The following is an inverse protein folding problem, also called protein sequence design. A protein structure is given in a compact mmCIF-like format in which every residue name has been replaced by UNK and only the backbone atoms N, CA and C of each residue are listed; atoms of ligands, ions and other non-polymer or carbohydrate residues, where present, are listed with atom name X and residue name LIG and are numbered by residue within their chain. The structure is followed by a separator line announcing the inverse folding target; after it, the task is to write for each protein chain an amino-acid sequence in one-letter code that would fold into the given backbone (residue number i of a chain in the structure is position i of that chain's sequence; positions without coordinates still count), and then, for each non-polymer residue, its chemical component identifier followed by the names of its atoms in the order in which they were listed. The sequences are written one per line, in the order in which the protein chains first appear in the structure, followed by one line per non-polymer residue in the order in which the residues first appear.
data_IF_048463935260
#
_entry.id   IF_048463935260
#
_cell.length_a   1.000
_cell.length_b   1.000
_cell.length_c   1.000
_cell.angle_alpha   90.00
_cell.angle_beta   90.00
_cell.angle_gamma   90.00
#
_symmetry.space_group_name_H-M   'P 1'
#
loop_
_entity.id
_entity.type
_entity.pdbx_description
1 polymer ?
#
# COMPACT_ATOMS: atom_id res chain seq x y z
N UNK A 1 -11.97 40.49 -9.30
CA UNK A 1 -12.18 39.02 -10.30
C UNK A 1 -12.03 38.05 -8.82
N UNK A 2 -13.40 37.59 -8.23
CA UNK A 2 -13.86 36.95 -7.17
C UNK A 2 -13.63 35.41 -8.12
N UNK A 3 -12.27 34.85 -7.32
CA UNK A 3 -12.11 33.30 -7.33
C UNK A 3 -13.24 32.27 -7.32
N UNK A 4 -13.86 31.52 -8.14
CA UNK A 4 -15.18 30.65 -7.69
C UNK A 4 -14.79 30.03 -6.56
N UNK A 5 -15.57 30.34 -5.53
CA UNK A 5 -15.96 29.22 -4.36
C UNK A 5 -15.66 27.52 -4.62
N UNK A 6 -14.61 27.22 -4.42
CA UNK A 6 -14.07 25.99 -4.13
C UNK A 6 -15.32 25.06 -3.78
N UNK A 7 -15.60 24.15 -4.68
CA UNK A 7 -17.21 23.90 -3.72
C UNK A 7 -16.73 22.62 -2.50
N UNK A 8 -17.40 23.18 -1.66
CA UNK A 8 -16.95 22.34 -0.27
C UNK A 8 -16.79 21.07 -0.24
N UNK A 9 -15.54 20.79 0.12
CA UNK A 9 -15.05 19.52 0.06
C UNK A 9 -15.92 18.39 0.87
N UNK A 10 -16.48 16.88 -0.07
CA UNK A 10 -17.77 16.32 1.25
C UNK A 10 -16.88 15.44 2.14
N UNK A 11 -15.95 15.23 1.94
CA UNK A 11 -14.79 14.34 2.72
C UNK A 11 -14.40 14.56 4.11
N UNK A 12 -14.65 16.32 4.09
CA UNK A 12 -14.26 16.60 4.97
C UNK A 12 -15.58 16.52 6.26
N UNK A 13 -16.50 15.99 5.80
CA UNK A 13 -18.08 16.53 6.39
C UNK A 13 -18.42 15.34 7.48
N UNK A 14 -18.14 14.97 8.91
CA UNK A 14 -18.97 13.42 9.64
C UNK A 14 -20.12 13.10 8.82
N UNK A 15 -20.76 13.47 8.70
CA UNK A 15 -22.22 13.09 7.79
C UNK A 15 -22.17 12.15 6.80
N UNK A 16 -21.04 12.79 6.29
CA UNK A 16 -20.85 11.73 4.74
C UNK A 16 -20.30 10.37 4.81
N UNK A 17 -19.94 10.30 5.76
CA UNK A 17 -19.35 8.90 6.10
C UNK A 17 -20.10 7.82 7.20
N UNK A 18 -20.15 6.80 6.69
CA UNK A 18 -20.52 5.70 7.90
C UNK A 18 -19.27 5.05 8.24
N UNK A 19 -18.27 4.90 7.53
CA UNK A 19 -16.57 4.42 7.68
C UNK A 19 -16.48 5.22 8.71
N UNK A 20 -15.67 4.54 9.31
CA UNK A 20 -14.80 4.47 10.76
C UNK A 20 -13.09 4.07 10.28
N UNK A 21 -12.05 4.95 10.72
CA UNK A 21 -10.60 4.47 10.61
C UNK A 21 -10.56 3.42 11.41
N UNK A 22 -10.15 2.44 11.34
CA UNK A 22 -9.49 1.16 11.71
C UNK A 22 -8.37 0.75 11.78
N UNK A 23 -7.69 0.14 13.11
CA UNK A 23 -6.60 -0.07 12.98
C UNK A 23 -6.60 -1.88 13.23
N UNK A 24 -5.73 -2.25 12.54
CA UNK A 24 -5.43 -4.18 12.64
C UNK A 24 -4.97 -4.39 14.07
N UNK A 25 -5.47 -5.28 14.75
CA UNK A 25 -4.80 -5.61 16.08
C UNK A 25 -4.13 -6.39 15.82
N UNK A 26 -3.56 -7.14 14.67
CA UNK A 26 -2.60 -7.85 14.33
C UNK A 26 -1.65 -7.04 14.05
N UNK A 27 -1.31 -5.72 14.11
CA UNK A 27 -0.35 -4.98 13.71
C UNK A 27 0.31 -5.08 15.06
N UNK A 28 1.54 -5.62 14.43
CA UNK A 28 3.31 -5.66 15.71
C UNK A 28 3.70 -4.22 15.94
N UNK A 29 3.67 -3.41 15.16
CA UNK A 29 3.86 -1.84 15.46
C UNK A 29 5.03 -1.61 14.31
N UNK A 30 5.93 -0.86 14.37
CA UNK A 30 6.35 -0.12 13.49
C UNK A 30 8.07 -0.91 13.01
N UNK A 31 7.85 -1.46 12.07
CA UNK A 31 9.23 -2.12 10.98
C UNK A 31 8.92 -3.74 11.40
N UNK A 32 7.76 -4.58 12.13
CA UNK A 32 7.15 -5.78 11.83
C UNK A 32 6.33 -5.91 10.20
N UNK A 33 5.93 -7.29 10.61
CA UNK A 33 5.38 -7.62 9.19
C UNK A 33 4.22 -6.64 9.15
N UNK A 34 3.45 -6.18 7.87
CA UNK A 34 2.34 -5.72 7.22
C UNK A 34 1.08 -6.60 7.99
N UNK A 35 0.06 -5.89 8.08
CA UNK A 35 -1.04 -6.46 8.28
C UNK A 35 -2.04 -6.32 7.00
N UNK A 36 -3.27 -6.91 7.15
CA UNK A 36 -4.45 -6.73 6.64
C UNK A 36 -5.30 -6.55 7.32
N UNK A 37 -6.55 -5.76 7.08
CA UNK A 37 -8.20 -5.58 7.52
C UNK A 37 -9.23 -6.39 6.60
N UNK A 38 -10.22 -7.32 6.76
CA UNK A 38 -10.86 -7.85 5.92
C UNK A 38 -12.21 -8.42 6.26
N UNK A 39 -13.21 -8.14 5.45
CA UNK A 39 -14.74 -8.07 5.61
C UNK A 39 -15.62 -8.72 4.77
N UNK A 40 -16.90 -9.60 4.59
CA UNK A 40 -17.51 -10.54 4.04
C UNK A 40 -18.70 -9.51 3.73
N UNK A 41 -19.20 -9.41 3.54
CA UNK A 41 -20.47 -8.70 2.61
C UNK A 41 -21.50 -9.05 1.62
N UNK A 42 -22.58 -8.96 1.46
CA UNK A 42 -23.87 -9.11 0.94
C UNK A 42 -23.96 -8.08 -0.48
N UNK A 43 -24.29 -8.16 -1.77
CA UNK A 43 -24.92 -7.66 -2.26
C UNK A 43 -25.76 -8.13 -3.30
N UNK A 44 -26.80 -7.12 -3.36
CA UNK A 44 -28.23 -8.01 -3.96
C UNK A 44 -28.35 -7.61 -5.27
N UNK A 45 -27.63 -6.63 -5.92
CA UNK A 45 -27.52 -6.18 -7.17
C UNK A 45 -26.42 -5.47 -7.52
N UNK A 46 -25.98 -5.19 -8.43
CA UNK A 46 -24.75 -5.04 -8.81
C UNK A 46 -25.48 -4.17 -10.59
N UNK A 47 -25.00 -2.65 -10.21
CA UNK A 47 -25.76 -2.26 -11.32
C UNK A 47 -25.14 -1.42 -12.07
N UNK A 48 -23.74 -1.51 -11.78
CA UNK A 48 -22.79 -0.60 -12.69
C UNK A 48 -22.44 0.80 -11.80
N UNK A 49 -21.01 1.10 -11.67
CA UNK A 49 -20.32 2.44 -10.89
C UNK A 49 -20.35 2.79 -9.51
N UNK A 50 -20.57 1.32 -8.85
CA UNK A 50 -19.91 0.96 -7.44
C UNK A 50 -19.14 1.24 -7.33
N UNK A 51 -18.49 2.10 -5.90
CA UNK A 51 -17.95 2.74 -6.08
C UNK A 51 -17.00 2.34 -4.94
N UNK A 52 -15.87 2.19 -4.73
CA UNK A 52 -15.06 2.25 -3.57
C UNK A 52 -14.27 3.69 -3.67
N UNK A 53 -14.91 3.69 -2.34
CA UNK A 53 -13.57 5.31 -1.43
C UNK A 53 -12.71 4.55 -0.46
N UNK A 54 -11.24 5.12 -0.36
CA UNK A 54 -10.65 4.73 0.05
C UNK A 54 -9.80 4.90 0.41
N UNK A 55 -8.46 5.12 1.65
CA UNK A 55 -7.53 5.80 2.12
C UNK A 55 -7.25 4.86 3.13
N UNK A 56 -5.64 5.26 3.80
CA UNK A 56 -5.00 4.77 4.91
C UNK A 56 -3.91 5.39 5.54
N UNK A 57 -3.77 5.68 6.50
CA UNK A 57 -2.38 5.62 7.71
C UNK A 57 -1.45 4.37 7.67
N UNK A 58 -0.74 4.42 6.45
CA UNK A 58 0.30 3.76 5.99
C UNK A 58 0.01 4.19 4.44
N UNK A 59 0.57 2.80 3.75
CA UNK A 59 0.53 2.40 2.17
C UNK A 59 -0.45 1.56 2.41
N UNK A 60 -1.59 1.34 0.96
CA UNK A 60 -2.58 -0.23 1.79
C UNK A 60 -2.68 -0.66 -0.32
N UNK A 61 -2.91 -1.50 -0.23
CA UNK A 61 -3.54 -2.37 -1.41
C UNK A 61 -4.63 -3.11 -0.84
N UNK A 62 -5.98 -2.68 -1.86
CA UNK A 62 -7.03 -3.67 -1.82
C UNK A 62 -7.16 -4.74 -2.84
N UNK A 63 -8.19 -5.49 -2.53
CA UNK A 63 -9.10 -6.49 -3.39
C UNK A 63 -10.21 -6.78 -3.12
N UNK A 64 -11.13 -7.25 -4.16
CA UNK A 64 -12.53 -7.50 -3.51
C UNK A 64 -12.29 -8.90 -4.32
N UNK A 65 -13.08 -10.11 -3.87
CA UNK A 65 -13.07 -11.24 -4.12
C UNK A 65 -11.33 -11.77 -4.33
N UNK A 66 -10.25 -10.90 -4.04
CA UNK A 66 -8.93 -11.36 -4.65
C UNK A 66 -8.81 -10.81 -5.69
N UNK A 67 -9.47 -9.79 -6.32
CA UNK A 67 -9.25 -8.93 -7.23
C UNK A 67 -8.37 -7.62 -6.59
N UNK A 68 -7.34 -7.91 -7.39
CA UNK A 68 -7.03 -5.57 -7.40
C UNK A 68 -7.71 -4.70 -7.34
N UNK A 69 -8.11 -4.02 -6.87
CA UNK A 69 -8.83 -2.93 -6.64
C UNK A 69 -7.63 -1.34 -7.64
N UNK A 70 -8.49 -1.13 -8.32
CA UNK A 70 -7.48 0.10 -9.15
C UNK A 70 -6.15 -0.75 -9.81
N UNK A 71 -5.53 0.23 -10.14
CA UNK A 71 -3.98 0.26 -10.64
C UNK A 71 -2.87 1.25 -10.17
N UNK A 72 -3.09 1.90 -9.36
CA UNK A 72 -2.51 2.92 -8.51
C UNK A 72 -1.44 2.01 -7.23
N UNK A 73 -0.20 2.77 -7.42
CA UNK A 73 0.29 2.07 -6.43
C UNK A 73 1.35 3.27 -5.58
N UNK A 74 1.69 2.65 -4.33
CA UNK A 74 2.13 3.56 -3.41
C UNK A 74 0.94 4.53 -2.32
N UNK A 75 -0.62 4.00 -2.61
CA UNK A 75 -1.63 4.85 -2.45
C UNK A 75 -1.53 4.62 -0.59
N UNK A 76 -2.11 5.82 -0.11
CA UNK A 76 -2.88 7.26 -0.50
C UNK A 76 -1.56 7.93 -1.57
N UNK A 77 -0.50 7.73 -1.17
CA UNK A 77 0.14 8.81 -1.13
C UNK A 77 1.03 9.19 -0.21
N UNK A 78 2.06 9.93 -0.42
CA UNK A 78 2.34 10.89 0.66
C UNK A 78 2.13 12.36 0.64
N UNK A 79 1.47 12.91 2.22
CA UNK A 79 1.35 14.29 2.04
C UNK A 79 1.38 14.62 3.59
N UNK A 80 0.69 15.78 3.58
CA UNK A 80 1.19 16.42 5.50
C UNK A 80 -0.30 15.38 6.13
N UNK A 81 0.12 14.39 6.59
CA UNK A 81 -1.15 13.96 7.24
C UNK A 81 -1.82 14.04 8.42
N UNK A 82 -1.22 15.30 8.97
CA UNK A 82 -1.99 15.84 10.12
C UNK A 82 -2.85 16.98 9.55
N UNK A 83 -3.08 17.29 7.87
CA UNK A 83 -4.14 18.28 7.70
C UNK A 83 -4.17 17.86 6.35
N UNK A 84 -3.95 17.13 5.58
CA UNK A 84 -3.92 16.67 4.14
C UNK A 84 -4.13 14.74 4.04
N UNK A 85 -5.42 14.20 4.31
CA UNK A 85 -5.07 12.35 3.44
C UNK A 85 -6.05 12.33 2.13
N UNK A 86 -5.38 11.76 1.68
CA UNK A 86 -6.21 11.70 0.05
C UNK A 86 -6.73 10.38 0.19
N UNK A 87 -7.77 10.62 -0.22
CA UNK A 87 -9.32 9.68 -0.57
C UNK A 87 -9.14 8.72 -2.26
N UNK A 88 -8.95 7.85 -2.51
CA UNK A 88 -9.08 7.54 -3.87
C UNK A 88 -10.23 6.56 -4.27
N UNK A 89 -10.89 7.16 -5.46
CA UNK A 89 -12.31 6.48 -5.87
C UNK A 89 -12.06 5.77 -6.78
N UNK A 90 -12.03 4.33 -6.63
CA UNK A 90 -12.58 3.25 -7.48
C UNK A 90 -13.74 2.82 -8.02
N UNK A 91 -14.45 2.52 -9.10
CA UNK A 91 -15.41 1.67 -10.09
C UNK A 91 -14.93 0.21 -9.58
N UNK A 92 -15.82 -0.37 -8.97
CA UNK A 92 -15.57 -1.69 -8.82
C UNK A 92 -16.69 -2.29 -8.95
N UNK A 93 -17.27 -2.53 -9.81
CA UNK A 93 -18.35 -2.47 -10.56
C UNK A 93 -18.14 -4.22 -10.75
N UNK A 94 -17.46 -4.22 -11.80
CA UNK A 94 -16.76 -5.67 -12.32
C UNK A 94 -16.21 -6.50 -11.84
N UNK A 95 -15.80 -6.36 -10.64
CA UNK A 95 -15.38 -7.38 -9.60
C UNK A 95 -16.37 -7.94 -8.41
N UNK A 96 -17.15 -7.00 -8.45
CA UNK A 96 -18.68 -7.30 -7.45
C UNK A 96 -19.09 -8.63 -7.96
N UNK A 97 -20.04 -9.12 -7.20
CA UNK A 97 -20.88 -10.22 -7.55
C UNK A 97 -22.02 -10.20 -6.50
N UNK A 98 -23.53 -10.92 -7.10
CA UNK A 98 -24.45 -11.04 -6.44
C UNK A 98 -24.05 -11.95 -5.74
N UNK A 99 -24.59 -11.92 -4.23
CA UNK A 99 -24.21 -12.88 -3.12
C UNK A 99 -23.31 -12.23 -2.61
N UNK A 100 -22.57 -13.37 -1.93
CA UNK A 100 -21.45 -12.97 -0.47
C UNK A 100 -19.84 -12.87 -1.44
N UNK A 101 -19.52 -11.50 -0.82
CA UNK A 101 -18.13 -10.83 -1.38
C UNK A 101 -17.08 -11.15 -0.05
N UNK A 102 -16.08 -10.89 -0.77
CA UNK A 102 -14.60 -10.56 0.49
C UNK A 102 -13.93 -9.20 0.04
N UNK A 103 -14.12 -7.73 0.44
CA UNK A 103 -12.51 -7.16 0.81
C UNK A 103 -11.40 -7.06 1.67
N UNK A 104 -10.64 -7.05 1.09
CA UNK A 104 -9.48 -7.07 2.07
C UNK A 104 -8.73 -6.09 1.41
N UNK A 105 -7.98 -4.97 2.82
CA UNK A 105 -6.72 -4.17 2.96
C UNK A 105 -5.90 -4.39 3.48
N UNK A 106 -4.68 -4.81 2.69
CA UNK A 106 -3.55 -4.62 3.33
C UNK A 106 -2.80 -3.48 3.26
N UNK A 107 -2.08 -3.18 4.32
CA UNK A 107 -1.57 -2.06 5.29
C UNK A 107 0.12 -2.72 5.15
N UNK A 108 0.46 -1.22 4.88
CA UNK A 108 2.06 -1.28 5.42
C UNK A 108 2.55 0.17 5.51
N UNK A 109 3.97 0.25 6.50
CA UNK A 109 4.54 1.19 7.39
C UNK A 109 4.06 2.69 6.03
N UNK A 110 4.91 2.82 5.16
CA UNK A 110 5.13 3.90 3.67
C UNK A 110 5.58 5.00 4.58
N UNK A 111 5.32 5.86 4.18
CA UNK A 111 5.80 6.95 4.66
C UNK A 111 5.08 7.78 6.51
N UNK A 112 3.57 7.19 6.33
CA UNK A 112 2.85 7.55 7.29
C UNK A 112 4.22 7.03 8.44
N UNK A 113 4.32 6.00 8.85
CA UNK A 113 5.41 5.06 9.74
C UNK A 113 5.99 4.73 9.21
N UNK A 114 7.50 5.24 9.23
CA UNK A 114 8.21 5.18 8.92
C UNK A 114 9.69 5.66 9.41
N UNK A 115 10.98 5.91 8.99
CA UNK A 115 12.16 5.91 8.81
C UNK A 115 11.80 7.48 8.32
N UNK A 116 12.14 8.95 8.04
CA UNK A 116 12.33 9.78 6.98
C UNK A 116 13.71 10.45 7.15
N UNK A 117 14.44 10.94 6.00
CA UNK A 117 15.61 11.33 6.13
C UNK A 117 16.79 10.19 6.38
N UNK A 118 17.85 10.78 5.99
CA UNK A 118 19.09 9.96 6.05
C UNK A 118 20.12 10.41 7.01
N UNK A 119 19.86 11.69 7.67
CA UNK A 119 20.67 12.34 8.63
C UNK A 119 20.73 11.93 10.23
N UNK A 120 22.02 11.57 10.93
CA UNK A 120 21.45 11.26 11.94
C UNK A 120 20.87 10.30 12.15
N UNK A 121 20.26 10.49 13.27
CA UNK A 121 18.67 9.32 13.74
C UNK A 121 17.73 8.52 12.81
N UNK A 122 17.84 10.27 11.90
CA UNK A 122 16.15 10.06 10.93
C UNK A 122 15.34 10.98 11.85
N UNK A 123 13.58 10.64 11.34
CA UNK A 123 12.92 11.49 11.61
C UNK A 123 11.87 10.47 11.69
N UNK A 124 11.47 9.84 12.98
CA UNK A 124 10.42 8.40 12.54
C UNK A 124 9.24 8.65 12.96
N UNK A 125 8.27 8.68 12.69
CA UNK A 125 6.56 7.81 12.97
C UNK A 125 5.79 9.79 13.31
N UNK A 126 6.36 10.30 12.58
CA UNK A 126 6.28 12.00 12.46
C UNK A 126 4.70 12.31 12.60
N UNK A 127 4.23 11.25 11.95
CA UNK A 127 2.64 11.48 11.84
C UNK A 127 1.67 10.64 12.79
N UNK A 128 2.46 9.37 13.30
CA UNK A 128 2.09 8.17 13.94
C UNK A 128 2.74 6.84 13.86
N UNK A 129 1.94 6.13 14.83
CA UNK A 129 2.76 4.68 15.20
C UNK A 129 1.64 3.85 14.37
N UNK A 130 0.74 4.07 14.67
CA UNK A 130 -0.68 3.20 14.11
C UNK A 130 -1.02 2.67 12.75
N UNK A 131 -0.78 2.07 12.13
CA UNK A 131 -1.45 1.31 10.42
C UNK A 131 -3.20 2.00 10.71
N UNK A 132 -3.46 2.41 9.87
CA UNK A 132 -5.10 2.62 9.72
C UNK A 132 -5.51 2.20 8.47
N UNK A 133 -7.33 1.45 8.21
CA UNK A 133 -7.63 1.58 7.20
C UNK A 133 -9.15 2.52 7.46
N UNK A 134 -9.10 3.25 5.84
CA UNK A 134 -10.91 3.54 6.18
C UNK A 134 -11.48 3.14 4.55
N UNK A 135 -12.21 3.11 4.50
CA UNK A 135 -13.02 3.03 3.68
C UNK A 135 -14.68 2.52 3.22
N UNK A 136 -15.13 2.54 2.50
CA UNK A 136 -16.67 2.75 1.95
C UNK A 136 -16.99 2.25 0.42
N UNK A 137 -17.64 1.23 0.64
CA UNK A 137 -18.08 1.06 -0.59
C UNK A 137 -19.90 1.44 -0.82
N UNK A 138 -19.72 2.19 -2.11
CA UNK A 138 -21.56 2.89 -2.06
C UNK A 138 -21.86 2.37 -3.63
N UNK A 139 -23.27 2.39 -3.82
CA UNK A 139 -24.03 1.85 -5.02
C UNK A 139 -23.76 3.46 -5.81
N UNK A 140 -23.52 3.09 -6.96
CA UNK A 140 -23.58 4.51 -8.17
C UNK A 140 -25.00 5.28 -8.05
N UNK A 141 -26.34 4.51 -7.60
CA UNK A 141 -27.36 5.48 -8.05
C UNK A 141 -27.73 6.21 -7.40
N UNK A 142 -27.50 5.72 -5.78
CA UNK A 142 -28.01 6.78 -4.66
C UNK A 142 -26.60 7.01 -3.53
N UNK A 143 -26.08 6.65 -3.94
CA UNK A 143 -24.59 6.46 -2.66
C UNK A 143 -25.19 5.47 -1.73
N UNK A 144 -26.17 4.92 -1.79
CA UNK A 144 -26.06 3.90 -0.13
C UNK A 144 -24.72 3.33 0.18
N UNK A 145 -24.65 2.83 1.30
CA UNK A 145 -23.43 2.48 1.42
C UNK A 145 -23.72 1.02 1.96
N UNK A 146 -22.94 0.18 1.04
CA UNK A 146 -22.88 -1.42 0.81
C UNK A 146 -22.07 -2.06 2.29
N UNK A 147 -20.84 -1.42 2.13
CA UNK A 147 -19.89 -2.18 3.36
C UNK A 147 -19.27 -0.75 3.96
N UNK A 148 -18.80 -0.68 5.01
CA UNK A 148 -17.95 0.23 5.56
C UNK A 148 -17.37 -0.55 6.53
N UNK A 149 -15.80 0.22 6.58
CA UNK A 149 -14.95 0.08 8.10
C UNK A 149 -15.69 0.50 8.75
N UNK A 150 -15.20 -0.56 10.06
CA UNK A 150 -16.02 -0.38 11.53
C UNK A 150 -15.31 -1.61 12.54
N UNK A 151 -15.98 -1.79 13.43
CA UNK A 151 -15.25 -2.14 14.16
C UNK A 151 -15.54 -4.21 14.24
N UNK A 152 -16.49 -4.19 13.07
CA UNK A 152 -16.80 -5.55 12.80
C UNK A 152 -15.89 -6.24 12.08
N UNK A 153 -15.18 -5.39 11.43
CA UNK A 153 -13.35 -6.29 10.70
C UNK A 153 -12.63 -7.25 11.24
N UNK A 154 -12.36 -7.98 10.57
CA UNK A 154 -11.26 -8.38 11.32
C UNK A 154 -9.69 -8.75 10.31
N UNK A 155 -9.13 -9.04 10.98
CA UNK A 155 -7.13 -8.90 10.74
C UNK A 155 -6.37 -9.87 10.84
N UNK A 156 -5.24 -9.86 10.35
CA UNK A 156 -4.19 -10.82 10.14
C UNK A 156 -2.98 -10.32 9.96
N UNK A 157 -1.40 -10.78 9.64
CA UNK A 157 -0.50 -10.30 8.80
C UNK A 157 -0.48 -10.83 7.78
N UNK A 158 0.33 -9.83 7.05
CA UNK A 158 0.46 -10.48 5.70
C UNK A 158 1.73 -11.20 5.12
N UNK A 159 1.97 -11.56 4.14
CA UNK A 159 3.11 -12.71 3.68
C UNK A 159 4.66 -11.73 3.67
N UNK A 160 4.50 -10.08 3.54
CA UNK A 160 5.70 -8.76 3.86
C UNK A 160 5.86 -8.93 5.13
N UNK A 161 6.87 -9.61 5.44
CA UNK A 161 7.59 -9.94 7.15
C UNK A 161 7.84 -8.17 7.51
N UNK A 162 8.46 -7.48 6.63
CA UNK A 162 9.15 -6.34 7.04
C UNK A 162 9.07 -4.88 5.29
N UNK A 163 8.48 -3.85 5.50
CA UNK A 163 8.47 -3.01 4.41
C UNK A 163 8.79 -1.46 4.97
N UNK A 164 9.32 -0.99 3.92
CA UNK A 164 9.72 0.46 4.41
C UNK A 164 10.24 1.45 3.18
N UNK A 165 10.12 2.61 2.86
CA UNK A 165 10.60 3.31 2.01
C UNK A 165 11.57 3.40 2.17
N UNK A 166 12.99 3.25 3.10
CA UNK A 166 14.17 2.88 3.21
C UNK A 166 15.05 1.49 3.66
N UNK A 167 13.76 0.87 3.87
CA UNK A 167 14.30 -0.63 4.56
C UNK A 167 13.82 -1.27 3.17
N UNK A 168 13.42 -1.52 2.41
CA UNK A 168 13.25 -2.53 1.26
C UNK A 168 12.41 -3.10 1.65
N UNK A 169 11.95 -4.67 1.09
CA UNK A 169 10.88 -5.71 1.79
C UNK A 169 11.50 -7.08 2.33
N UNK A 170 10.81 -7.45 2.66
CA UNK A 170 10.97 -8.90 3.33
C UNK A 170 9.72 -9.60 2.59
N UNK A 171 9.14 -10.35 2.26
CA UNK A 171 8.25 -11.23 1.38
C UNK A 171 8.49 -13.19 1.70
N UNK A 172 7.62 -13.33 2.58
CA UNK A 172 7.76 -14.85 3.19
C UNK A 172 6.59 -15.38 2.91
N UNK A 173 6.67 -16.39 1.46
CA UNK A 173 5.56 -16.73 0.94
C UNK A 173 4.90 -17.97 2.07
N UNK A 174 5.61 -18.42 2.88
CA UNK A 174 5.48 -19.42 3.78
C UNK A 174 4.79 -19.34 4.40
N UNK A 175 4.49 -17.47 4.81
CA UNK A 175 3.42 -17.18 6.40
C UNK A 175 2.17 -17.40 5.94
N UNK A 176 1.07 -18.04 6.88
CA UNK A 176 0.20 -18.27 7.09
C UNK A 176 -0.41 -16.83 6.50
N UNK A 177 -1.82 -16.49 5.76
CA UNK A 177 -2.54 -15.55 5.34
C UNK A 177 -3.89 -15.74 5.99
N UNK A 178 -3.92 -15.39 7.26
CA UNK A 178 -5.18 -15.88 8.45
C UNK A 178 -5.34 -14.70 9.22
N UNK A 179 -7.06 -14.43 8.98
CA UNK A 179 -7.59 -13.14 9.42
C UNK A 179 -8.11 -13.77 11.14
N UNK A 180 -7.40 -13.47 11.74
CA UNK A 180 -7.44 -14.47 13.07
C UNK A 180 -7.97 -13.43 15.11
N UNK A 181 -7.71 -11.63 14.50
CA UNK A 181 -7.82 -10.96 15.28
C UNK A 181 -8.91 -10.08 14.76
N UNK A 182 -9.24 -9.18 16.13
CA UNK A 182 -10.26 -8.23 15.51
C UNK A 182 -9.10 -6.58 15.01
N UNK A 183 -10.44 -5.81 14.89
CA UNK A 183 -9.82 -4.50 14.71
C UNK A 183 -9.84 -3.23 16.26
N UNK A 184 -9.21 -2.28 16.27
CA UNK A 184 -9.58 -0.94 17.00
C UNK A 184 -9.91 -0.34 16.04
N UNK A 185 -11.48 0.52 16.59
CA UNK A 185 -11.74 1.78 15.68
C UNK A 185 -10.65 2.90 16.66
N UNK A 186 -10.01 3.70 15.69
CA UNK A 186 -9.20 4.91 16.03
C UNK A 186 -10.07 6.41 16.14
N UNK A 187 -9.65 6.86 17.37
CA UNK A 187 -9.87 8.61 17.24
C UNK A 187 -9.81 8.96 15.90
N UNK A 188 -10.36 9.36 14.78
CA UNK A 188 -9.35 10.19 13.65
C UNK A 188 -10.70 11.10 13.34
N UNK A 189 -9.61 12.10 12.93
CA UNK A 189 -10.05 13.49 12.31
C UNK A 189 -10.34 13.40 10.79
N UNK A 190 -11.49 13.21 10.75
CA UNK A 190 -12.09 13.19 9.23
C UNK A 190 -12.16 14.75 8.54
N UNK A 191 -12.19 15.56 9.03
CA UNK A 191 -11.53 16.71 8.72
C UNK A 191 -10.56 17.41 7.53
N UNK A 192 -9.74 16.28 7.68
CA UNK A 192 -7.99 15.84 6.88
C UNK A 192 -8.64 15.36 5.82
N UNK A 193 -9.57 14.10 5.05
CA UNK A 193 -9.62 14.04 3.98
C UNK A 193 -9.86 14.69 3.20
N UNK A 194 -9.59 14.28 1.70
CA UNK A 194 -9.63 15.29 0.49
C UNK A 194 -9.68 14.00 -0.43
N UNK A 195 -10.57 14.33 -2.01
CA UNK A 195 -10.06 13.54 -2.81
C UNK A 195 -9.19 13.94 -3.83
N UNK A 196 -8.37 12.70 -3.89
CA UNK A 196 -7.08 13.04 -4.62
C UNK A 196 -7.14 13.86 -5.93
N UNK A 197 -5.92 14.68 -5.60
CA UNK A 197 -6.04 15.75 -6.36
C UNK A 197 -4.90 15.51 -7.48
N UNK A 198 -3.66 14.94 -6.66
CA UNK A 198 -2.54 14.43 -7.74
C UNK A 198 -3.12 13.49 -9.03
N UNK A 199 -2.09 13.04 -9.88
CA UNK A 199 -1.99 12.09 -10.67
C UNK A 199 -1.91 11.14 -9.99
N UNK A 200 -2.18 9.81 -9.59
CA UNK A 200 -1.80 8.10 -9.09
C UNK A 200 -0.34 8.15 -9.29
N UNK A 201 0.74 7.32 -8.64
CA UNK A 201 1.56 6.57 -9.06
C UNK A 201 1.20 5.02 -9.91
N UNK A 202 1.68 4.89 -11.11
CA UNK A 202 0.95 4.09 -11.70
C UNK A 202 2.28 3.04 -12.13
N UNK A 203 1.95 1.39 -12.84
CA UNK A 203 2.99 0.99 -13.11
C UNK A 203 2.72 1.26 -14.77
N UNK A 204 3.62 2.04 -15.40
CA UNK A 204 3.34 2.51 -17.33
C UNK A 204 4.07 1.51 -17.80
N UNK A 205 5.55 0.98 -17.76
CA UNK A 205 5.79 0.24 -19.05
C UNK A 205 6.81 -0.92 -17.67
N UNK A 206 6.82 -2.39 -18.28
CA UNK A 206 7.80 -3.49 -18.32
C UNK A 206 8.98 -3.46 -19.03
N UNK A 207 9.85 -2.72 -18.81
CA UNK A 207 11.52 -3.02 -18.91
C UNK A 207 12.27 -4.47 -18.68
N UNK A 208 12.70 -4.92 -19.63
CA UNK A 208 13.68 -6.12 -19.57
C UNK A 208 14.67 -5.99 -19.43
N UNK A 209 15.39 -7.07 -18.56
CA UNK A 209 16.70 -6.47 -18.54
C UNK A 209 17.90 -6.67 -20.12
N UNK A 210 18.61 -6.17 -20.30
CA UNK A 210 18.75 -5.87 -21.70
C UNK A 210 20.72 -6.59 -21.82
N UNK A 211 21.05 -6.69 -20.23
CA UNK A 211 22.30 -7.74 -20.47
C UNK A 211 22.35 -8.03 -18.76
N UNK A 212 23.26 -9.17 -18.51
CA UNK A 212 23.47 -9.75 -17.55
C UNK A 212 25.12 -10.24 -17.35
N UNK A 213 25.64 -10.28 -16.30
CA UNK A 213 26.87 -11.06 -16.00
C UNK A 213 26.99 -11.13 -14.49
N UNK A 214 28.55 -11.52 -14.43
CA UNK A 214 29.01 -11.95 -12.83
C UNK A 214 29.80 -10.84 -12.43
N UNK A 215 29.46 -9.93 -11.42
CA UNK A 215 30.64 -9.48 -10.93
C UNK A 215 32.20 -10.02 -10.44
N UNK A 216 32.56 -9.00 -9.48
CA UNK A 216 33.70 -9.92 -8.97
C UNK A 216 33.77 -10.97 -7.68
N UNK A 217 32.65 -10.85 -7.73
CA UNK A 217 31.94 -11.25 -6.58
C UNK A 217 31.25 -12.15 -6.63
N UNK A 218 30.76 -12.75 -7.62
CA UNK A 218 29.65 -13.47 -7.75
C UNK A 218 28.39 -13.35 -8.33
N UNK A 219 28.29 -12.30 -8.12
CA UNK A 219 26.98 -11.39 -7.87
C UNK A 219 26.62 -11.83 -9.45
N UNK A 220 25.03 -12.41 -9.71
CA UNK A 220 24.21 -11.91 -11.11
C UNK A 220 23.97 -10.48 -10.89
N UNK A 221 24.66 -10.03 -11.68
CA UNK A 221 23.98 -8.19 -12.16
C UNK A 221 23.47 -8.20 -13.27
N UNK A 222 21.70 -7.54 -13.41
CA UNK A 222 21.05 -7.14 -14.49
C UNK A 222 21.14 -6.18 -14.77
N UNK A 223 21.56 -5.45 -15.87
CA UNK A 223 21.46 -3.96 -16.79
C UNK A 223 20.17 -4.33 -17.37
N UNK A 224 19.52 -3.07 -16.90
CA UNK A 224 18.08 -2.41 -17.48
C UNK A 224 18.34 -1.50 -18.61
N UNK A 225 19.61 -1.06 -18.65
CA UNK A 225 20.05 -0.17 -19.81
C UNK A 225 20.05 1.60 -19.34
N UNK A 226 19.03 1.67 -18.13
CA UNK A 226 18.79 3.41 -17.83
C UNK A 226 18.46 3.30 -16.28
N UNK A 227 18.29 4.67 -15.97
CA UNK A 227 17.99 4.97 -14.55
C UNK A 227 16.24 4.77 -14.49
N UNK A 228 15.37 4.05 -13.48
CA UNK A 228 14.35 4.26 -13.91
C UNK A 228 13.73 4.02 -11.92
N UNK A 229 12.56 4.47 -12.01
CA UNK A 229 11.49 4.54 -10.60
C UNK A 229 11.03 3.18 -10.93
N UNK A 230 10.70 2.57 -10.59
CA UNK A 230 10.31 1.26 -10.44
C UNK A 230 10.40 0.05 -9.44
N UNK A 231 10.06 -0.94 -9.52
CA UNK A 231 10.37 -2.15 -9.47
C UNK A 231 10.49 -3.31 -9.70
N UNK A 232 11.48 -4.75 -9.14
CA UNK A 232 11.25 -5.83 -9.89
C UNK A 232 10.39 -6.43 -10.19
N UNK A 233 10.21 -7.30 -11.24
CA UNK A 233 9.33 -8.58 -11.57
C UNK A 233 9.94 -9.34 -11.89
N UNK A 234 9.77 -10.49 -11.19
CA UNK A 234 10.58 -11.91 -11.09
C UNK A 234 9.77 -13.06 -11.19
N UNK A 235 10.30 -13.91 -12.05
CA UNK A 235 9.72 -15.60 -11.85
C UNK A 235 10.73 -16.29 -11.52
N UNK A 236 10.70 -17.12 -10.50
CA UNK A 236 11.98 -18.14 -9.99
C UNK A 236 10.85 -19.46 -9.59
N UNK A 237 12.14 -20.66 -9.41
CA UNK A 237 11.66 -21.80 -9.31
C UNK A 237 12.71 -22.18 -8.19
N UNK A 238 12.39 -23.00 -7.25
CA UNK A 238 13.53 -23.39 -6.14
C UNK A 238 12.58 -24.14 -4.74
N UNK A 239 13.15 -24.83 -4.39
CA UNK A 239 12.73 -25.37 -3.41
C UNK A 239 12.00 -24.47 -2.47
N UNK A 240 10.72 -25.17 -0.99
CA UNK A 240 10.60 -24.19 -0.19
C UNK A 240 11.34 -23.99 0.60
N UNK A 241 11.55 -22.64 0.94
CA UNK A 241 12.60 -21.73 2.07
C UNK A 241 13.92 -21.19 0.90
N UNK A 242 13.73 -21.87 0.10
CA UNK A 242 14.77 -21.10 -0.69
C UNK A 242 14.67 -19.42 -0.60
N UNK A 243 15.87 -18.74 -0.59
CA UNK A 243 15.70 -17.11 -0.12
C UNK A 243 16.54 -16.76 -1.40
N UNK A 244 15.84 -15.71 -2.05
CA UNK A 244 16.37 -14.96 -2.77
C UNK A 244 16.65 -13.11 -2.41
N UNK A 245 17.44 -12.97 -3.03
CA UNK A 245 17.96 -11.48 -2.11
C UNK A 245 18.08 -10.96 -4.11
N UNK A 246 17.27 -9.74 -4.03
CA UNK A 246 17.96 -8.87 -4.76
C UNK A 246 18.01 -7.93 -4.48
N UNK A 247 19.00 -7.21 -4.79
CA UNK A 247 19.62 -5.23 -4.43
C UNK A 247 19.26 -4.91 -5.66
N UNK A 248 19.19 -3.52 -5.48
CA UNK A 248 19.44 -2.23 -6.50
C UNK A 248 20.78 -1.68 -6.30
N UNK A 249 21.03 -0.60 -7.50
CA UNK A 249 22.03 0.22 -7.81
C UNK A 249 21.46 0.98 -8.77
N UNK A 250 22.16 2.22 -8.95
CA UNK A 250 21.96 2.76 -10.31
C UNK A 250 23.18 3.36 -10.85
N UNK A 251 24.40 2.59 -10.22
CA UNK A 251 25.66 2.56 -10.98
C UNK A 251 26.59 1.72 -10.81
N UNK A 252 27.51 1.49 -11.32
CA UNK A 252 28.68 0.13 -11.18
C UNK A 252 29.86 0.86 -10.57
N UNK A 253 30.59 0.42 -9.82
CA UNK A 253 32.12 0.90 -9.63
C UNK A 253 33.08 1.12 -10.67
N UNK A 254 34.48 1.52 -10.32
CA UNK A 254 35.25 1.86 -11.35
C UNK A 254 35.81 0.54 -12.17
N UNK A 255 35.50 -0.50 -11.25
CA UNK A 255 36.00 -1.99 -11.67
C UNK A 255 34.95 -2.63 -12.83
N UNK A 256 33.57 -2.20 -12.89
CA UNK A 256 32.36 -2.44 -12.88
C UNK A 256 31.61 -3.42 -12.13
N UNK A 257 31.47 -3.28 -11.21
CA UNK A 257 31.19 -4.17 -10.29
C UNK A 257 29.28 -3.43 -9.87
N UNK A 258 28.68 -4.27 -9.09
CA UNK A 258 27.75 -3.30 -8.69
C UNK A 258 28.38 -2.80 -7.44
N UNK A 259 27.23 -1.66 -7.11
CA UNK A 259 27.49 -0.75 -6.15
C UNK A 259 26.56 0.42 -5.59
N UNK A 260 26.72 -0.03 -4.78
CA UNK A 260 25.11 0.84 -3.49
C UNK A 260 25.35 1.48 -2.19
N UNK A 261 27.16 1.77 -2.20
CA UNK A 261 27.30 2.17 -0.95
C UNK A 261 26.77 3.75 -0.85
N UNK A 262 26.57 4.19 -2.40
CA UNK A 262 26.31 5.43 -2.36
C UNK A 262 24.65 5.88 -1.65
N UNK A 263 24.01 5.01 -1.93
CA UNK A 263 22.32 5.09 -0.27
C UNK A 263 22.48 5.02 0.56
N UNK A 264 24.05 5.18 1.32
CA UNK A 264 24.22 4.82 2.34
C UNK A 264 23.74 4.34 3.62
N UNK A 265 22.43 4.95 4.06
CA UNK A 265 21.54 3.78 5.12
C UNK A 265 20.28 3.28 4.64
N UNK A 266 19.82 3.80 3.44
CA UNK A 266 18.56 3.20 2.80
C UNK A 266 19.32 1.31 2.56
N UNK A 267 18.40 0.78 2.40
CA UNK A 267 18.76 -0.67 2.14
C UNK A 267 17.78 -1.24 1.10
N UNK A 268 17.70 -0.62 -0.36
CA UNK A 268 17.70 -1.04 -1.76
C UNK A 268 17.32 -2.46 -2.35
N UNK A 269 17.01 -3.24 -1.08
CA UNK A 269 17.07 -5.01 -1.12
C UNK A 269 15.55 -5.39 -1.07
N UNK A 270 15.07 -6.20 -1.67
CA UNK A 270 14.05 -7.14 -1.32
C UNK A 270 14.70 -8.55 -1.44
N UNK A 271 13.76 -9.47 -0.38
CA UNK A 271 14.26 -10.54 0.20
C UNK A 271 12.77 -11.88 -0.12
N UNK A 272 12.95 -12.23 -0.90
CA UNK A 272 11.87 -13.67 -1.22
C UNK A 272 12.24 -15.00 -0.21
N UNK A 273 11.67 -15.07 0.32
CA UNK A 273 11.41 -17.16 0.78
C UNK A 273 10.18 -17.66 0.67
#
# INVERSE_FOLDING_TARGET
MTLPRQAANPFSRPEFWKARMIHPLADGGVGTAGSFVTKRFEVTQVLGGETLLITALGLYRATINGQRVGHDVLTPGWTNYDSRLAVQSYDVSDILKVGENTIEISLADGWYRSTLMWTGRGLKNIWGDKLGAFAELRKAVDGEVIVATDQSWSSGETKVQRSGIYFGEIFDNRVEHIASQGVEVLDFDIGVLLPQECSAVQELTALPAIKSWQDAEGRTVYDFAQNIGGYVAFKVRGEAGARIVLEHAEILDKDGNFYNVNFRSAEARIEYI
#
